data_IF_448020689817
#
_entry.id   IF_448020689817
#
_cell.length_a   1.000
_cell.length_b   1.000
_cell.length_c   1.000
_cell.angle_alpha   90.00
_cell.angle_beta   90.00
_cell.angle_gamma   90.00
#
_symmetry.space_group_name_H-M   'P 1'
#
loop_
_entity.id
_entity.type
_entity.pdbx_description
1 polymer ?
#
# COMPACT_ATOMS: atom_id res chain seq x y z
N UNK A 1 10.02 13.37 -7.17
CA UNK A 1 9.14 11.79 -7.17
C UNK A 1 8.22 11.34 -5.78
N UNK A 2 6.96 11.32 -6.98
CA UNK A 2 5.91 11.06 -5.13
C UNK A 2 6.07 9.52 -4.63
N UNK A 3 6.58 9.79 -3.39
CA UNK A 3 6.49 8.43 -2.61
C UNK A 3 5.47 8.92 -1.45
N UNK A 4 4.56 7.07 -2.08
CA UNK A 4 3.39 6.97 -1.13
C UNK A 4 3.51 6.70 -0.25
N UNK A 5 2.71 7.35 0.93
CA UNK A 5 2.59 7.29 2.18
C UNK A 5 2.36 6.60 2.58
N UNK A 6 3.14 5.78 3.73
CA UNK A 6 3.60 4.54 4.65
C UNK A 6 2.29 3.98 4.85
N UNK A 7 1.03 5.10 5.15
CA UNK A 7 -0.70 4.54 5.49
C UNK A 7 -0.86 3.95 3.98
N UNK A 8 -0.92 4.18 2.88
CA UNK A 8 -1.21 3.97 1.84
C UNK A 8 -0.58 2.44 1.52
N UNK A 9 1.15 2.64 1.49
CA UNK A 9 1.63 1.32 1.27
C UNK A 9 1.25 0.04 2.30
N UNK A 10 1.27 -0.05 3.36
CA UNK A 10 0.30 -0.30 4.51
C UNK A 10 -0.69 -1.28 3.70
N UNK A 11 -1.85 -0.37 3.20
CA UNK A 11 -2.95 -0.53 2.99
C UNK A 11 -3.40 -1.66 1.77
N UNK A 12 -2.45 -1.03 0.57
CA UNK A 12 -1.94 -1.68 -0.77
C UNK A 12 -1.82 -3.13 -0.22
N UNK A 13 -0.37 -3.32 0.62
CA UNK A 13 -0.27 -4.83 0.56
C UNK A 13 -1.15 -5.40 1.64
N UNK A 14 -1.67 -4.99 2.35
CA UNK A 14 -3.06 -5.66 3.07
C UNK A 14 -4.12 -6.37 1.90
N UNK A 15 -4.58 -5.02 0.97
CA UNK A 15 -5.13 -5.49 -0.32
C UNK A 15 -4.74 -6.67 -0.71
N UNK A 16 -3.34 -6.75 -1.43
CA UNK A 16 -2.48 -7.68 -2.17
C UNK A 16 -2.88 -8.75 -1.74
N UNK A 17 -2.41 -9.21 -0.16
CA UNK A 17 -2.42 -9.79 0.73
C UNK A 17 -3.65 -11.04 0.17
N UNK A 18 -4.82 -10.02 0.87
CA UNK A 18 -6.09 -10.59 1.00
C UNK A 18 -6.70 -11.08 -0.07
N UNK A 19 -6.30 -10.28 -1.53
CA UNK A 19 -6.98 -11.17 -2.96
C UNK A 19 -6.20 -12.31 -2.95
N UNK A 20 -4.76 -12.40 -2.93
CA UNK A 20 -4.12 -13.60 -3.21
C UNK A 20 -4.61 -14.26 -2.53
N UNK A 21 -4.73 -14.56 -1.02
CA UNK A 21 -5.07 -15.41 -0.10
C UNK A 21 -6.62 -15.72 -0.64
N UNK A 22 -7.68 -14.94 -1.49
CA UNK A 22 -9.01 -15.79 -1.33
C UNK A 22 -8.11 -15.90 -3.23
N UNK A 23 -7.65 -16.72 -3.89
CA UNK A 23 -6.94 -17.26 -4.90
C UNK A 23 -7.85 -16.47 -6.55
N UNK A 24 -8.04 -14.34 -5.65
CA UNK A 24 -8.24 -13.82 -6.56
C UNK A 24 -7.81 -14.54 -8.70
N UNK A 25 -6.46 -14.54 -8.44
CA UNK A 25 -5.59 -15.35 -9.91
C UNK A 25 -6.61 -15.99 -10.50
N UNK A 26 -6.93 -17.00 -9.51
CA UNK A 26 -7.79 -17.95 -10.65
C UNK A 26 -9.69 -17.89 -10.18
N UNK A 27 -9.67 -16.67 -9.74
CA UNK A 27 -11.23 -16.25 -9.51
C UNK A 27 -12.00 -15.76 -10.28
N UNK A 28 -13.21 -15.33 -10.22
CA UNK A 28 -13.41 -14.23 -11.67
C UNK A 28 -13.00 -13.20 -12.23
N UNK A 29 -13.04 -12.87 -13.54
CA UNK A 29 -12.59 -11.74 -13.96
C UNK A 29 -12.18 -10.71 -13.28
N UNK A 30 -13.40 -10.12 -12.27
CA UNK A 30 -13.21 -9.07 -11.50
C UNK A 30 -11.67 -8.95 -10.43
N UNK A 31 -12.14 -10.08 -9.79
CA UNK A 31 -10.83 -10.41 -8.35
C UNK A 31 -9.62 -10.41 -9.38
N UNK A 32 -9.35 -11.19 -10.71
CA UNK A 32 -8.00 -10.41 -11.30
C UNK A 32 -7.40 -9.66 -11.68
N UNK A 33 -8.84 -9.00 -12.38
CA UNK A 33 -8.22 -7.23 -12.30
C UNK A 33 -8.10 -6.49 -11.04
N UNK A 34 -8.34 -6.60 -10.45
CA UNK A 34 -8.25 -6.22 -8.86
C UNK A 34 -7.05 -5.96 -8.21
N UNK A 35 -6.48 -7.64 -8.51
CA UNK A 35 -5.61 -8.26 -8.03
C UNK A 35 -4.14 -7.67 -8.69
N UNK A 36 -4.48 -7.42 -10.22
CA UNK A 36 -3.71 -6.97 -11.26
C UNK A 36 -3.39 -5.30 -11.16
N UNK A 37 -4.22 -4.56 -10.40
CA UNK A 37 -4.41 -2.84 -10.36
C UNK A 37 -3.70 -2.62 -9.22
N UNK A 38 -3.79 -3.65 -8.11
CA UNK A 38 -2.96 -3.47 -6.67
C UNK A 38 -1.98 -3.61 -7.17
N UNK A 39 -1.56 -4.88 -8.01
CA UNK A 39 -0.39 -5.18 -7.91
C UNK A 39 0.64 -3.93 -8.45
N UNK A 40 0.00 -3.71 -9.97
CA UNK A 40 0.60 -2.72 -10.64
C UNK A 40 1.03 -1.23 -9.59
N UNK A 41 -0.25 -0.55 -9.08
CA UNK A 41 0.08 0.06 -8.00
C UNK A 41 0.87 0.02 -6.96
N UNK A 42 1.32 -0.93 -6.41
CA UNK A 42 2.45 -1.59 -5.71
C UNK A 42 3.66 -1.43 -6.79
N UNK A 43 3.83 -2.07 -7.69
CA UNK A 43 4.91 -1.55 -8.80
C UNK A 43 5.43 0.42 -8.61
N UNK A 44 4.28 0.92 -8.89
CA UNK A 44 4.50 2.65 -9.25
C UNK A 44 5.08 3.28 -7.97
N UNK A 45 4.16 2.50 -7.06
CA UNK A 45 4.49 3.73 -5.57
C UNK A 45 6.09 2.86 -5.17
N UNK A 46 6.46 1.44 -5.76
CA UNK A 46 8.04 1.31 -4.77
C UNK A 46 8.63 1.87 -5.60
N UNK A 47 8.65 1.54 -7.00
CA UNK A 47 9.74 2.03 -7.95
C UNK A 47 10.26 1.02 -8.84
N UNK A 48 9.59 -0.42 -8.32
CA UNK A 48 10.07 -1.53 -8.78
C UNK A 48 8.89 -2.08 -10.60
N UNK A 49 9.58 -3.28 -10.87
CA UNK A 49 8.60 -3.71 -12.45
C UNK A 49 7.99 -5.03 -11.66
N UNK A 50 8.34 -5.53 -10.75
CA UNK A 50 7.31 -6.84 -10.56
C UNK A 50 7.05 -6.67 -8.98
N UNK A 51 5.62 -7.58 -8.80
CA UNK A 51 5.34 -7.34 -7.49
C UNK A 51 5.86 -7.88 -6.23
N UNK A 52 7.08 -9.12 -6.44
CA UNK A 52 7.65 -9.40 -5.18
C UNK A 52 8.33 -8.94 -4.75
N UNK A 53 8.87 -7.97 -5.60
CA UNK A 53 10.20 -6.70 -5.40
C UNK A 53 9.17 -5.77 -4.76
N UNK A 54 8.22 -4.95 -4.95
CA UNK A 54 7.43 -4.37 -4.72
C UNK A 54 6.95 -4.51 -3.34
N UNK A 55 6.53 -5.73 -2.67
CA UNK A 55 6.22 -5.75 -1.61
C UNK A 55 7.70 -5.97 -0.61
N UNK A 56 8.80 -6.32 -1.34
CA UNK A 56 10.08 -6.50 -0.44
C UNK A 56 10.39 -4.64 0.06
N UNK A 57 10.14 -4.22 -1.63
CA UNK A 57 10.27 -3.23 -1.02
C UNK A 57 9.57 -1.92 -0.10
N UNK A 58 7.98 -2.55 -0.27
CA UNK A 58 7.14 -1.67 0.46
C UNK A 58 7.23 -1.96 1.90
N UNK A 59 7.72 -3.13 2.00
CA UNK A 59 7.97 -3.61 3.24
C UNK A 59 9.00 -2.87 4.80
N UNK A 60 10.09 -3.26 3.73
CA UNK A 60 11.37 -2.30 3.67
C UNK A 60 11.09 -0.88 4.23
N UNK A 61 10.47 -0.02 3.14
CA UNK A 61 9.96 1.50 3.69
C UNK A 61 9.33 1.75 4.83
N UNK A 62 8.35 0.44 5.19
CA UNK A 62 7.35 0.40 6.70
C UNK A 62 8.19 0.51 7.38
N UNK A 63 9.13 -0.92 7.55
CA UNK A 63 9.89 -0.67 8.78
C UNK A 63 11.07 0.40 9.02
N UNK A 64 11.60 0.75 7.97
CA UNK A 64 12.23 2.42 8.02
C UNK A 64 11.71 3.65 8.04
N UNK A 65 10.51 4.01 8.00
CA UNK A 65 9.29 4.99 8.26
C UNK A 65 9.49 4.97 9.84
N UNK A 66 10.18 5.92 10.24
CA UNK A 66 10.01 5.78 11.82
C UNK A 66 8.65 6.91 12.00
N UNK A 67 7.77 6.65 13.11
CA UNK A 67 6.77 7.15 13.38
C UNK A 67 6.14 8.82 13.15
N UNK A 68 7.59 9.70 13.05
CA UNK A 68 8.06 10.80 12.83
C UNK A 68 7.40 11.27 11.48
N UNK A 69 7.38 10.58 10.30
CA UNK A 69 6.60 10.62 8.82
C UNK A 69 4.92 10.36 8.87
N UNK A 70 4.70 10.81 10.39
CA UNK A 70 3.25 10.85 10.59
C UNK A 70 3.08 12.66 10.42
N UNK A 71 2.69 13.14 9.52
CA UNK A 71 2.40 14.56 8.90
C UNK A 71 0.55 14.14 9.15
N UNK A 72 0.43 14.16 10.50
CA UNK A 72 -1.30 13.99 10.72
C UNK A 72 -1.56 15.77 9.82
N UNK A 73 -2.49 15.32 9.25
CA UNK A 73 -3.09 16.75 9.07
C UNK A 73 -3.67 16.97 10.69
N UNK A 74 -2.47 17.97 11.32
CA UNK A 74 -3.28 18.53 12.63
C UNK A 74 -4.21 20.11 11.63
N UNK A 75 -5.18 19.55 11.77
CA UNK A 75 -6.07 20.63 12.22
C UNK A 75 -6.13 20.31 13.99
N UNK A 76 -5.64 21.20 14.86
CA UNK A 76 -5.66 21.26 16.17
C UNK A 76 -7.98 21.96 16.34
N UNK A 77 -8.22 20.74 16.48
CA UNK A 77 -9.43 20.39 17.18
C UNK A 77 -9.27 19.85 18.78
N UNK A 78 -9.24 20.15 19.94
CA UNK A 78 -11.08 20.84 20.23
C UNK A 78 -10.76 22.15 21.21
N UNK A 79 -12.08 22.86 21.54
CA UNK A 79 -12.56 22.94 22.61
C UNK A 79 -12.53 23.67 23.44
N UNK A 80 -12.83 24.62 23.97
CA UNK A 80 -13.32 25.31 25.25
C UNK A 80 -13.20 27.02 25.88
N UNK A 81 -13.65 27.73 25.58
CA UNK A 81 -13.91 28.99 26.48
C UNK A 81 -15.44 29.25 26.75
#
# INVERSE_FOLDING_TARGET
MLMAHPAVLKDLITQYETLALLGAEESTPGARQRLADVSYTLCVATGTRDVDMALIAARHRLSGARPEDDSVLQDPEPAVA
#
